data_IF_951536691760
#
_entry.id   IF_951536691760
#
_cell.length_a   1.000
_cell.length_b   1.000
_cell.length_c   1.000
_cell.angle_alpha   90.00
_cell.angle_beta   90.00
_cell.angle_gamma   90.00
#
_symmetry.space_group_name_H-M   'P 1'
#
loop_
_entity.id
_entity.type
_entity.pdbx_description
1 polymer ?
#
# COMPACT_ATOMS: atom_id res chain seq x y z
N UNK A 1 2.45 -8.50 -57.63
CA UNK A 1 3.57 -8.16 -57.22
C UNK A 1 3.90 -7.76 -55.77
N UNK A 2 3.89 -8.93 -55.07
CA UNK A 2 4.43 -8.88 -53.64
C UNK A 2 4.76 -10.20 -53.11
N UNK A 3 4.49 -11.67 -53.45
CA UNK A 3 5.10 -12.65 -53.31
C UNK A 3 6.79 -12.78 -53.68
N UNK A 4 7.01 -11.99 -54.57
CA UNK A 4 8.47 -12.24 -54.79
C UNK A 4 9.64 -11.23 -53.59
N UNK A 5 9.41 -10.39 -52.73
CA UNK A 5 9.64 -9.52 -51.74
C UNK A 5 9.69 -10.39 -50.54
N UNK A 6 8.37 -11.07 -50.06
CA UNK A 6 8.17 -11.87 -49.28
C UNK A 6 9.62 -12.86 -49.44
N UNK A 7 9.41 -14.00 -50.55
CA UNK A 7 10.58 -14.89 -50.67
C UNK A 7 11.88 -14.13 -50.16
N UNK A 8 12.48 -13.04 -51.28
CA UNK A 8 13.35 -12.87 -51.05
C UNK A 8 13.71 -12.23 -49.52
N UNK A 9 12.85 -11.48 -48.79
CA UNK A 9 12.94 -11.25 -47.45
C UNK A 9 13.44 -12.64 -46.48
N UNK A 10 12.30 -13.66 -46.66
CA UNK A 10 12.88 -15.00 -46.21
C UNK A 10 14.12 -15.61 -46.11
N UNK A 11 14.47 -15.30 -47.86
CA UNK A 11 15.71 -16.18 -48.09
C UNK A 11 16.86 -15.20 -47.57
N UNK A 12 16.89 -13.63 -47.31
CA UNK A 12 17.30 -12.87 -46.92
C UNK A 12 17.52 -13.24 -45.18
N UNK A 13 16.50 -13.67 -44.39
CA UNK A 13 16.86 -13.76 -43.18
C UNK A 13 17.02 -15.33 -42.82
N UNK A 14 16.64 -16.22 -43.67
CA UNK A 14 17.51 -17.28 -43.87
C UNK A 14 19.05 -17.54 -44.08
N UNK A 15 19.53 -17.02 -44.97
CA UNK A 15 21.10 -16.68 -45.02
C UNK A 15 21.82 -16.40 -44.26
N UNK A 16 21.47 -15.08 -43.22
CA UNK A 16 21.68 -14.24 -42.43
C UNK A 16 21.75 -15.22 -40.92
N UNK A 17 20.62 -16.09 -41.00
CA UNK A 17 20.50 -17.22 -40.06
C UNK A 17 21.24 -18.48 -40.10
N UNK A 18 21.95 -18.38 -40.88
CA UNK A 18 23.10 -19.59 -41.29
C UNK A 18 23.93 -19.76 -40.92
N UNK A 19 24.73 -18.76 -40.18
CA UNK A 19 25.98 -18.60 -39.98
C UNK A 19 25.89 -19.13 -38.45
N UNK A 20 26.76 -20.38 -38.31
CA UNK A 20 26.76 -20.80 -36.56
C UNK A 20 27.14 -19.38 -35.63
N UNK A 21 27.67 -18.51 -35.75
CA UNK A 21 27.87 -17.13 -35.11
C UNK A 21 26.32 -16.63 -34.75
N UNK A 22 25.68 -16.34 -36.26
CA UNK A 22 24.49 -15.66 -35.75
C UNK A 22 23.40 -16.30 -34.67
N UNK A 23 23.22 -17.71 -35.03
CA UNK A 23 22.33 -18.77 -34.26
C UNK A 23 23.16 -18.57 -32.82
N UNK A 24 24.30 -18.37 -32.52
CA UNK A 24 24.54 -18.28 -30.64
C UNK A 24 23.86 -16.63 -30.28
N UNK A 25 24.36 -15.79 -31.06
CA UNK A 25 24.49 -14.52 -30.74
C UNK A 25 22.16 -14.50 -30.89
N UNK A 26 21.51 -15.46 -31.33
CA UNK A 26 19.94 -15.07 -30.95
C UNK A 26 19.33 -15.97 -29.98
N UNK A 27 20.53 -17.07 -29.99
CA UNK A 27 20.04 -18.22 -28.61
C UNK A 27 20.54 -17.33 -27.27
N UNK A 28 21.48 -15.90 -26.96
CA UNK A 28 21.96 -15.21 -26.05
C UNK A 28 20.65 -14.44 -26.09
N UNK A 29 20.41 -13.42 -27.27
CA UNK A 29 19.17 -12.80 -27.16
C UNK A 29 18.38 -13.23 -26.96
N UNK A 30 17.32 -14.05 -27.02
CA UNK A 30 16.50 -14.87 -26.39
C UNK A 30 16.45 -15.23 -25.09
N UNK A 31 17.68 -15.74 -24.95
CA UNK A 31 18.26 -16.12 -22.90
C UNK A 31 17.73 -14.99 -22.30
N UNK A 32 18.53 -13.65 -22.86
CA UNK A 32 18.41 -12.59 -22.42
C UNK A 32 17.10 -12.00 -22.08
N UNK A 33 16.21 -12.02 -23.30
CA UNK A 33 15.04 -11.04 -23.42
C UNK A 33 14.44 -12.28 -22.51
N UNK A 34 14.31 -13.51 -22.53
CA UNK A 34 13.41 -14.12 -21.41
C UNK A 34 14.23 -13.79 -19.93
N UNK A 35 15.63 -13.83 -19.63
CA UNK A 35 15.91 -13.19 -18.14
C UNK A 35 15.48 -11.70 -17.63
N UNK A 36 15.34 -10.88 -18.72
CA UNK A 36 14.42 -9.36 -18.71
C UNK A 36 12.98 -9.82 -18.68
N UNK A 37 12.16 -10.56 -18.95
CA UNK A 37 10.68 -10.69 -18.80
C UNK A 37 10.33 -11.50 -17.68
N UNK A 38 11.34 -12.11 -17.00
CA UNK A 38 11.51 -12.89 -16.06
C UNK A 38 11.72 -11.68 -14.83
N UNK A 39 12.65 -10.84 -14.90
CA UNK A 39 12.85 -9.58 -14.05
C UNK A 39 11.72 -8.96 -13.81
N UNK A 40 11.01 -8.60 -15.04
CA UNK A 40 9.90 -7.62 -14.92
C UNK A 40 8.69 -8.29 -14.47
N UNK A 41 8.14 -9.60 -14.43
CA UNK A 41 7.11 -10.60 -13.90
C UNK A 41 7.28 -10.59 -12.70
N UNK A 42 8.80 -11.17 -12.32
CA UNK A 42 8.66 -10.98 -10.64
C UNK A 42 8.90 -10.24 -9.77
N UNK A 43 9.02 -8.74 -10.43
CA UNK A 43 9.18 -7.55 -10.14
C UNK A 43 7.59 -7.21 -9.54
N UNK A 44 6.64 -6.94 -10.62
CA UNK A 44 5.21 -6.89 -10.83
C UNK A 44 4.53 -7.67 -9.70
N UNK A 45 4.31 -8.69 -10.00
CA UNK A 45 3.45 -9.90 -9.08
C UNK A 45 4.13 -10.35 -7.57
N UNK A 46 5.57 -9.96 -7.01
CA UNK A 46 5.45 -10.84 -5.82
C UNK A 46 6.24 -9.88 -4.92
N UNK A 47 6.48 -8.47 -4.88
CA UNK A 47 7.55 -8.05 -4.45
C UNK A 47 7.34 -7.08 -3.93
N UNK A 48 6.12 -5.62 -3.93
CA UNK A 48 6.25 -4.53 -3.17
C UNK A 48 6.15 -4.95 -1.70
N UNK A 49 5.09 -5.45 -1.42
CA UNK A 49 4.41 -5.24 0.50
C UNK A 49 5.48 -6.36 0.96
N UNK A 50 5.94 -7.64 0.29
CA UNK A 50 6.58 -8.24 1.03
C UNK A 50 8.51 -8.12 1.06
N UNK A 51 8.82 -7.43 0.42
CA UNK A 51 9.64 -6.20 0.43
C UNK A 51 9.48 -5.45 1.66
N UNK A 52 8.62 -4.65 2.21
CA UNK A 52 8.34 -3.13 3.36
C UNK A 52 7.99 -4.35 4.33
N UNK A 53 7.48 -5.29 4.47
CA UNK A 53 7.61 -6.32 5.64
C UNK A 53 9.31 -6.66 6.19
N UNK A 54 10.21 -7.01 4.95
CA UNK A 54 11.28 -7.73 5.59
C UNK A 54 12.43 -6.75 6.00
N UNK A 55 12.12 -5.26 5.12
CA UNK A 55 12.56 -4.23 5.42
C UNK A 55 12.52 -3.70 6.76
N UNK A 56 11.33 -3.95 7.34
CA UNK A 56 10.96 -3.36 8.78
C UNK A 56 11.01 -4.76 10.01
N UNK A 57 11.41 -5.88 9.44
CA UNK A 57 11.77 -6.82 10.09
C UNK A 57 13.10 -6.89 10.49
N UNK A 58 14.18 -6.29 9.67
CA UNK A 58 15.83 -5.94 9.88
C UNK A 58 15.80 -4.93 10.44
N UNK A 59 14.82 -4.08 10.93
CA UNK A 59 14.80 -3.19 12.40
C UNK A 59 15.73 -3.60 13.48
N UNK A 60 15.18 -5.06 14.30
CA UNK A 60 14.85 -5.59 15.48
C UNK A 60 14.07 -5.15 16.55
N UNK A 61 13.08 -4.26 16.03
CA UNK A 61 12.43 -3.72 16.83
C UNK A 61 11.25 -4.74 17.44
N UNK A 62 11.06 -4.56 18.47
CA UNK A 62 10.26 -5.17 19.44
C UNK A 62 8.52 -5.33 18.95
N UNK A 63 8.04 -5.77 19.87
CA UNK A 63 6.52 -5.62 19.67
C UNK A 63 5.67 -5.30 17.92
N UNK A 64 6.70 -5.87 16.83
CA UNK A 64 6.02 -5.34 15.74
C UNK A 64 4.09 -5.68 15.53
N UNK A 65 3.90 -4.68 14.69
CA UNK A 65 2.71 -4.36 14.11
C UNK A 65 3.02 -4.08 13.00
N UNK A 66 1.28 -4.55 12.27
CA UNK A 66 1.09 -3.32 10.77
C UNK A 66 -0.48 -3.55 10.77
N UNK A 67 -0.51 -2.45 9.93
CA UNK A 67 -2.21 -2.31 10.01
C UNK A 67 -1.87 -1.40 8.03
N UNK A 68 -2.81 -2.26 7.92
CA UNK A 68 -3.70 -0.72 6.35
C UNK A 68 -4.76 -0.01 6.50
N UNK A 69 -4.50 0.85 5.95
CA UNK A 69 -5.94 1.83 5.97
C UNK A 69 -6.09 2.11 4.63
N UNK A 70 -7.48 1.70 4.54
CA UNK A 70 -7.91 1.95 3.07
C UNK A 70 -9.43 3.24 2.76
N UNK A 71 -9.09 4.75 2.42
CA UNK A 71 -9.87 5.35 2.19
C UNK A 71 -10.56 5.24 0.76
N UNK A 72 -11.97 5.30 0.41
CA UNK A 72 -12.21 5.21 -0.73
C UNK A 72 -13.46 5.77 -1.21
N UNK A 73 -13.35 6.77 -2.28
CA UNK A 73 -14.83 7.65 -2.82
C UNK A 73 -15.97 6.52 -3.62
N UNK A 74 -16.58 6.59 -3.39
CA UNK A 74 -18.37 6.30 -3.95
C UNK A 74 -18.26 7.10 -4.49
N UNK A 75 -18.53 6.73 -6.33
CA UNK A 75 -18.94 8.21 -6.91
C UNK A 75 -20.76 7.80 -7.17
N UNK A 76 -21.56 6.98 -6.93
CA UNK A 76 -22.59 6.71 -6.61
C UNK A 76 -23.40 7.69 -5.39
N UNK A 77 -24.06 8.61 -5.52
CA UNK A 77 -24.82 10.05 -5.18
C UNK A 77 -25.81 9.09 -4.28
N UNK A 78 -26.70 7.76 -4.41
CA UNK A 78 -27.60 6.95 -3.57
C UNK A 78 -27.08 5.87 -3.16
N UNK A 79 -26.56 6.06 -2.04
CA UNK A 79 -26.47 4.69 -1.00
C UNK A 79 -27.28 4.69 -0.27
N UNK A 80 -27.86 3.99 -0.35
CA UNK A 80 -29.42 3.34 0.75
C UNK A 80 -28.48 2.86 2.01
N UNK A 81 -29.39 2.51 2.88
CA UNK A 81 -29.21 2.38 4.19
C UNK A 81 -29.00 0.81 4.30
N UNK A 82 -29.61 0.31 3.30
CA UNK A 82 -29.31 -1.37 3.56
C UNK A 82 -28.17 -2.38 2.29
N UNK A 83 -27.57 -0.79 1.64
CA UNK A 83 -26.45 -1.14 0.63
C UNK A 83 -25.10 -0.45 1.72
N UNK A 84 -25.12 0.73 2.07
CA UNK A 84 -24.38 0.60 3.60
C UNK A 84 -23.84 -0.53 4.18
N UNK A 85 -25.01 -0.87 5.09
CA UNK A 85 -24.76 -2.04 5.62
C UNK A 85 -24.03 -3.50 4.79
N UNK A 86 -24.78 -3.93 3.67
CA UNK A 86 -24.30 -4.99 2.67
C UNK A 86 -22.75 -4.61 2.32
N UNK A 87 -22.53 -3.22 2.06
CA UNK A 87 -20.94 -3.12 1.83
C UNK A 87 -19.88 -3.41 2.92
N UNK A 88 -20.37 -2.87 4.39
CA UNK A 88 -19.96 -3.19 5.08
C UNK A 88 -19.59 -5.04 5.76
N UNK A 89 -20.72 -5.41 5.42
CA UNK A 89 -20.78 -7.06 5.57
C UNK A 89 -19.77 -7.43 4.29
N UNK A 90 -19.97 -7.34 3.18
CA UNK A 90 -19.32 -7.79 2.26
C UNK A 90 -17.58 -7.78 2.92
N UNK A 91 -17.09 -6.27 3.11
CA UNK A 91 -15.84 -6.09 3.70
C UNK A 91 -15.37 -6.88 4.54
N UNK A 92 -15.86 -7.04 6.25
CA UNK A 92 -16.03 -7.95 6.86
C UNK A 92 -15.88 -9.45 6.57
N UNK A 93 -16.83 -10.48 5.68
CA UNK A 93 -16.84 -11.18 5.16
C UNK A 93 -15.58 -11.55 4.29
N UNK A 94 -15.03 -10.59 3.46
CA UNK A 94 -13.67 -10.72 2.62
C UNK A 94 -12.44 -11.39 3.28
N UNK A 95 -12.28 -10.48 4.49
CA UNK A 95 -11.28 -11.10 5.28
C UNK A 95 -11.74 -11.80 7.02
N UNK A 96 -12.63 -12.35 6.75
CA UNK A 96 -13.14 -13.48 7.63
C UNK A 96 -13.58 -13.27 8.86
N UNK A 97 -13.87 -11.48 8.92
CA UNK A 97 -14.01 -11.15 9.85
C UNK A 97 -15.72 -11.14 10.22
N UNK A 98 -16.36 -12.30 11.36
CA UNK A 98 -17.64 -12.14 11.87
C UNK A 98 -18.24 -10.90 12.12
N UNK A 99 -18.91 -10.53 12.33
CA UNK A 99 -20.01 -9.35 12.57
C UNK A 99 -20.67 -10.30 13.68
N UNK A 100 -20.74 -9.43 14.66
CA UNK A 100 -21.40 -10.32 16.22
C UNK A 100 -22.19 -9.54 16.86
N UNK A 101 -22.39 -8.18 16.26
CA UNK A 101 -23.20 -7.28 16.92
C UNK A 101 -23.63 -6.14 15.72
N UNK A 102 -25.00 -5.40 15.69
CA UNK A 102 -25.65 -4.54 15.19
C UNK A 102 -24.57 -3.62 14.41
N UNK A 103 -24.75 -3.04 13.12
CA UNK A 103 -23.66 -1.49 12.60
C UNK A 103 -24.49 -0.30 12.98
N UNK A 104 -23.34 0.33 14.18
CA UNK A 104 -23.63 1.91 14.58
C UNK A 104 -23.97 2.64 13.60
N UNK A 105 -24.73 3.21 13.79
CA UNK A 105 -25.38 4.55 12.56
C UNK A 105 -25.33 5.36 13.89
N UNK A 106 -24.74 7.14 13.36
CA UNK A 106 -24.67 8.07 13.95
C UNK A 106 -25.35 8.81 12.73
N UNK A 107 -26.14 10.05 12.81
CA UNK A 107 -26.75 11.12 12.26
C UNK A 107 -26.34 12.69 12.47
N UNK A 108 -25.52 13.21 12.46
CA UNK A 108 -25.37 14.50 12.58
C UNK A 108 -25.43 15.63 11.56
N UNK A 109 -26.49 16.58 11.33
CA UNK A 109 -26.59 17.35 10.58
C UNK A 109 -26.58 16.75 8.91
N UNK A 110 -25.24 16.96 7.91
CA UNK A 110 -25.22 16.79 7.15
C UNK A 110 -24.29 15.87 7.10
N UNK A 111 -24.22 14.67 8.20
CA UNK A 111 -23.14 13.88 8.14
C UNK A 111 -24.02 12.51 8.38
N UNK A 112 -23.74 11.50 8.01
CA UNK A 112 -24.07 10.25 8.37
C UNK A 112 -22.85 8.72 8.06
N UNK A 113 -23.02 7.99 9.25
CA UNK A 113 -21.72 7.39 9.92
C UNK A 113 -22.29 6.24 10.18
N UNK A 114 -22.49 4.64 9.32
CA UNK A 114 -22.24 3.83 9.81
C UNK A 114 -20.80 2.71 9.87
N UNK A 115 -21.10 2.47 10.95
CA UNK A 115 -19.48 1.38 11.38
C UNK A 115 -19.89 0.48 12.25
N UNK A 116 -18.54 -0.19 11.76
CA UNK A 116 -18.18 -1.62 12.33
C UNK A 116 -16.82 -1.58 13.33
N UNK A 117 -16.95 -1.87 14.12
CA UNK A 117 -15.44 -2.24 15.23
C UNK A 117 -15.33 -3.42 15.81
N UNK A 118 -14.38 -3.65 15.46
CA UNK A 118 -14.04 -5.32 16.29
C UNK A 118 -12.87 -5.07 16.73
N UNK A 119 -12.62 -5.20 18.44
CA UNK A 119 -11.40 -5.50 19.02
C UNK A 119 -10.90 -6.81 19.32
N UNK A 120 -9.95 -8.00 18.61
CA UNK A 120 -9.77 -8.96 18.90
C UNK A 120 -7.96 -9.26 19.18
N UNK A 121 -8.20 -10.47 19.79
CA UNK A 121 -6.77 -10.94 20.58
C UNK A 121 -5.65 -10.52 19.60
N UNK A 122 -5.77 -10.96 18.49
CA UNK A 122 -4.55 -10.79 17.18
C UNK A 122 -4.77 -9.37 16.32
N UNK A 123 -6.18 -8.89 16.11
CA UNK A 123 -6.11 -8.03 15.33
C UNK A 123 -7.07 -6.76 15.78
N UNK A 124 -7.10 -5.83 14.84
CA UNK A 124 -8.16 -4.71 15.63
C UNK A 124 -8.99 -4.10 14.38
N UNK A 125 -10.25 -4.57 13.53
CA UNK A 125 -10.78 -3.97 12.20
C UNK A 125 -11.85 -2.93 12.85
N UNK A 126 -11.73 -1.84 11.94
CA UNK A 126 -13.04 -0.77 11.73
C UNK A 126 -12.98 -0.55 10.06
N UNK A 127 -14.65 -1.01 9.92
CA UNK A 127 -15.07 -0.82 8.90
C UNK A 127 -16.20 0.41 8.59
N UNK A 128 -16.27 1.46 7.81
CA UNK A 128 -17.14 2.82 8.48
C UNK A 128 -17.25 3.40 6.98
N UNK A 129 -18.71 3.37 6.82
CA UNK A 129 -19.21 4.26 5.45
C UNK A 129 -19.77 6.04 5.87
N UNK A 130 -18.55 6.54 5.76
CA UNK A 130 -19.43 8.37 5.76
C UNK A 130 -20.08 9.14 4.79
N UNK A 131 -21.02 9.51 5.02
CA UNK A 131 -21.80 9.67 3.85
C UNK A 131 -21.81 11.55 4.28
N UNK A 132 -21.54 12.72 3.76
CA UNK A 132 -21.35 13.74 3.25
C UNK A 132 -22.46 14.18 2.46
N UNK A 133 -23.14 15.21 3.11
CA UNK A 133 -23.83 16.23 2.07
C UNK A 133 -23.77 17.56 1.46
N UNK A 134 -23.37 17.64 0.48
CA UNK A 134 -22.92 19.10 0.16
C UNK A 134 -23.94 20.01 -0.83
N UNK A 135 -23.78 21.23 -0.36
CA UNK A 135 -24.65 22.02 -1.28
C UNK A 135 -23.69 22.42 -2.38
N UNK A 136 -24.24 22.36 -4.08
CA UNK A 136 -23.47 22.58 -4.70
C UNK A 136 -25.12 22.98 -5.83
N UNK A 137 -24.93 24.80 -6.02
CA UNK A 137 -25.54 25.56 -6.33
C UNK A 137 -26.97 25.24 -6.03
N UNK A 138 -27.94 24.44 -6.78
CA UNK A 138 -28.85 23.84 -7.22
C UNK A 138 -29.48 22.37 -6.74
N UNK A 139 -28.33 21.87 -6.52
CA UNK A 139 -28.72 20.69 -5.83
C UNK A 139 -27.56 19.94 -4.32
N UNK A 140 -28.57 19.43 -3.92
CA UNK A 140 -27.64 18.36 -2.91
C UNK A 140 -26.94 16.79 -3.04
N UNK A 141 -25.84 16.94 -3.23
CA UNK A 141 -24.85 16.13 -3.88
C UNK A 141 -24.66 15.13 -2.56
N UNK A 142 -24.48 13.72 -2.43
CA UNK A 142 -24.07 12.92 -1.16
C UNK A 142 -22.98 12.62 -1.76
N UNK A 143 -21.78 12.68 -0.90
CA UNK A 143 -20.48 11.93 -1.41
C UNK A 143 -20.43 10.95 -0.45
N UNK A 144 -20.15 9.64 -0.57
CA UNK A 144 -20.03 8.38 -0.08
C UNK A 144 -18.20 8.11 0.54
N UNK A 145 -17.87 7.65 1.37
CA UNK A 145 -16.41 7.43 1.84
C UNK A 145 -16.51 5.98 2.64
N UNK A 146 -15.88 5.28 2.45
CA UNK A 146 -15.61 4.14 2.89
C UNK A 146 -13.79 4.28 3.85
N UNK A 147 -14.06 3.82 4.69
CA UNK A 147 -13.27 3.77 5.70
C UNK A 147 -12.79 2.27 6.16
N UNK A 148 -11.67 1.47 5.62
CA UNK A 148 -11.36 0.61 6.22
C UNK A 148 -10.37 0.38 6.93
N UNK A 149 -9.96 0.28 8.10
CA UNK A 149 -8.51 0.06 9.50
C UNK A 149 -8.66 -1.51 9.36
N UNK A 150 -7.60 -2.38 9.41
CA UNK A 150 -7.15 -3.71 10.06
C UNK A 150 -5.89 -3.53 10.30
N UNK A 151 -5.60 -3.55 11.86
CA UNK A 151 -4.43 -3.74 12.19
C UNK A 151 -3.93 -5.45 12.90
N UNK A 152 -2.80 -5.61 12.60
CA UNK A 152 -2.73 -7.11 13.06
C UNK A 152 -1.41 -6.62 14.00
N UNK A 153 -1.72 -7.25 15.57
CA UNK A 153 -1.18 -6.94 16.31
C UNK A 153 0.18 -8.20 16.35
N UNK A 154 0.24 -8.50 16.02
CA UNK A 154 0.93 -9.99 16.44
C UNK A 154 1.60 -10.73 15.03
N UNK A 155 2.63 -10.49 14.71
CA UNK A 155 3.08 -11.58 12.99
C UNK A 155 2.72 -10.54 11.81
N UNK A 156 3.84 -9.79 11.35
CA UNK A 156 3.50 -8.68 10.11
C UNK A 156 3.33 -9.96 8.67
N UNK A 157 3.42 -10.55 8.58
CA UNK A 157 3.59 -11.41 7.31
C UNK A 157 2.12 -11.90 6.93
N UNK A 158 1.05 -11.05 7.15
CA UNK A 158 -0.25 -11.34 6.69
C UNK A 158 -0.58 -10.16 6.24
N UNK A 159 -0.33 -9.06 6.50
CA UNK A 159 -1.06 -7.91 6.27
C UNK A 159 -1.49 -7.77 4.75
N UNK A 160 -0.55 -8.11 3.81
CA UNK A 160 -0.18 -8.04 2.24
C UNK A 160 -1.82 -8.93 1.20
N UNK A 161 -1.68 -9.85 2.62
CA UNK A 161 -2.82 -10.83 1.83
C UNK A 161 -4.20 -9.99 1.93
N UNK A 162 -4.41 -9.72 3.02
CA UNK A 162 -5.34 -8.43 3.37
C UNK A 162 -5.81 -7.72 2.48
N UNK A 163 -4.33 -6.35 2.23
CA UNK A 163 -4.62 -5.79 1.04
C UNK A 163 -4.93 -6.18 -0.31
N UNK A 164 -4.27 -7.43 -0.59
CA UNK A 164 -4.79 -7.85 -2.06
C UNK A 164 -5.97 -8.11 -1.69
N UNK A 165 -6.62 -8.94 -0.89
CA UNK A 165 -7.88 -9.16 -0.68
C UNK A 165 -9.26 -7.69 -0.58
N UNK A 166 -8.85 -7.48 0.41
CA UNK A 166 -9.68 -5.71 0.47
C UNK A 166 -9.88 -5.09 -1.16
N UNK A 167 -8.43 -4.98 -1.27
CA UNK A 167 -8.36 -4.22 -2.75
C UNK A 167 -9.73 -4.86 -3.74
N UNK A 168 -9.43 -6.01 -4.43
CA UNK A 168 -10.53 -6.95 -4.90
C UNK A 168 -11.95 -7.04 -4.60
N UNK A 169 -12.03 -6.65 -2.83
CA UNK A 169 -13.84 -6.71 -2.47
C UNK A 169 -14.17 -5.35 -2.91
N UNK A 170 -13.27 -4.14 -2.59
CA UNK A 170 -13.38 -3.06 -3.12
C UNK A 170 -13.70 -2.95 -4.56
N UNK A 171 -13.28 -3.12 -5.42
CA UNK A 171 -13.06 -3.72 -6.81
C UNK A 171 -14.38 -4.16 -7.26
N UNK A 172 -15.08 -5.03 -6.39
CA UNK A 172 -16.20 -5.88 -6.93
C UNK A 172 -17.75 -5.30 -6.38
N UNK A 173 -17.29 -3.93 -5.32
CA UNK A 173 -18.43 -2.98 -5.41
C UNK A 173 -18.36 -1.57 -6.00
N UNK A 174 -17.85 -1.58 -7.21
CA UNK A 174 -17.58 -0.49 -7.63
C UNK A 174 -16.86 0.71 -7.20
N UNK A 175 -15.96 0.54 -7.04
CA UNK A 175 -14.91 1.24 -6.49
C UNK A 175 -13.25 1.47 -6.77
N UNK A 176 -13.33 2.59 -7.85
CA UNK A 176 -12.05 2.34 -9.14
C UNK A 176 -11.10 3.72 -8.20
N UNK A 177 -11.65 4.55 -7.52
CA UNK A 177 -10.65 5.58 -6.90
C UNK A 177 -10.27 5.10 -4.88
N UNK A 178 -9.08 4.75 -4.88
CA UNK A 178 -8.88 4.33 -3.44
C UNK A 178 -7.45 4.51 -3.41
N UNK A 179 -7.01 5.28 -2.21
CA UNK A 179 -5.73 5.70 -1.37
C UNK A 179 -5.62 4.30 -0.79
N UNK A 180 -4.54 3.77 -0.74
CA UNK A 180 -4.09 2.09 0.46
C UNK A 180 -3.12 2.96 1.21
N UNK A 181 -2.96 2.82 2.36
CA UNK A 181 -1.60 3.41 3.13
C UNK A 181 -1.10 2.28 3.96
N UNK A 182 -0.08 1.14 4.01
CA UNK A 182 0.44 0.37 4.82
C UNK A 182 1.20 0.74 5.87
N UNK A 183 1.15 0.31 6.98
CA UNK A 183 1.50 0.90 8.08
C UNK A 183 2.55 -0.02 8.78
N UNK A 184 3.59 0.21 9.35
CA UNK A 184 4.71 -1.51 10.45
C UNK A 184 5.17 -0.05 11.22
N UNK A 185 4.57 -0.64 12.39
CA UNK A 185 4.68 0.12 13.62
C UNK A 185 6.20 -1.41 14.66
N UNK A 186 6.86 -0.37 15.29
CA UNK A 186 7.79 -1.38 16.87
C UNK A 186 8.22 -0.28 17.36
N UNK A 187 9.02 -0.52 18.45
CA UNK A 187 9.27 -0.13 19.79
C UNK A 187 11.07 -0.98 19.75
N UNK A 188 12.33 0.44 20.04
CA UNK A 188 13.20 -0.17 20.84
C UNK A 188 13.65 0.38 21.79
N UNK A 189 14.24 -0.51 23.19
CA UNK A 189 14.47 0.42 24.35
C UNK A 189 14.99 1.12 24.29
N UNK A 190 14.69 2.11 25.29
CA UNK A 190 15.63 3.61 25.74
C UNK A 190 14.86 4.49 24.81
N UNK A 191 15.79 6.14 24.94
CA UNK A 191 15.58 6.81 23.76
C UNK A 191 17.48 6.63 22.89
N UNK A 192 16.28 6.78 21.89
CA UNK A 192 17.35 6.70 20.81
C UNK A 192 18.76 8.33 20.18
N UNK A 193 20.03 8.05 20.21
CA UNK A 193 20.98 9.18 19.80
C UNK A 193 19.95 9.75 18.28
N UNK A 194 20.27 10.73 17.78
CA UNK A 194 20.45 11.07 16.32
C UNK A 194 21.00 10.24 15.38
N UNK A 195 21.60 10.04 15.48
CA UNK A 195 22.97 8.71 14.40
C UNK A 195 22.55 7.50 14.60
N UNK A 196 21.67 6.76 15.59
CA UNK A 196 20.65 5.70 15.78
C UNK A 196 19.46 5.42 14.71
N UNK A 197 18.86 7.30 15.14
CA UNK A 197 17.48 7.16 14.54
C UNK A 197 17.49 7.15 12.49
N UNK A 198 18.95 7.80 12.67
CA UNK A 198 19.68 8.32 11.24
C UNK A 198 19.71 6.61 10.57
N UNK A 199 20.34 5.87 11.31
CA UNK A 199 21.01 4.46 10.92
C UNK A 199 19.71 3.49 10.71
N UNK A 200 18.52 3.60 11.67
CA UNK A 200 17.48 3.34 11.27
C UNK A 200 16.92 3.32 10.17
N UNK A 201 16.46 4.77 9.59
CA UNK A 201 15.97 5.28 9.20
C UNK A 201 16.76 4.90 7.44
N UNK A 202 17.77 5.33 7.15
CA UNK A 202 19.09 4.96 6.25
C UNK A 202 18.74 3.43 6.02
N UNK A 203 18.73 2.22 6.71
CA UNK A 203 18.29 0.63 6.81
C UNK A 203 16.88 0.41 6.19
N UNK A 204 16.05 1.22 6.58
CA UNK A 204 14.26 0.99 5.62
C UNK A 204 14.71 1.66 4.46
N UNK A 205 15.15 2.33 4.26
CA UNK A 205 15.49 3.21 2.58
C UNK A 205 16.42 2.09 1.56
N UNK A 206 17.31 1.76 2.19
CA UNK A 206 18.07 1.19 1.40
C UNK A 206 17.70 -0.28 1.40
N UNK A 207 16.72 -0.56 2.27
CA UNK A 207 16.16 -2.42 2.31
C UNK A 207 14.97 -2.11 1.17
N UNK A 208 14.37 -0.98 1.07
CA UNK A 208 13.64 -0.62 0.14
C UNK A 208 14.39 0.22 -1.20
N UNK A 209 15.38 -0.27 -1.47
CA UNK A 209 16.32 0.25 -2.45
C UNK A 209 15.25 1.63 -2.81
N UNK A 210 15.47 2.36 -1.98
CA UNK A 210 15.05 3.64 -2.06
C UNK A 210 15.89 4.77 -1.85
N UNK A 211 15.63 6.10 -2.03
CA UNK A 211 16.39 7.37 -1.99
C UNK A 211 15.77 8.32 -1.07
N UNK A 212 16.39 9.02 0.04
CA UNK A 212 15.72 9.97 0.88
C UNK A 212 15.99 11.01 -0.13
N UNK A 213 14.03 11.98 0.17
CA UNK A 213 14.29 13.19 -0.51
C UNK A 213 14.05 14.46 0.11
N UNK A 214 13.71 14.03 1.88
CA UNK A 214 13.56 15.07 3.32
C UNK A 214 13.77 14.38 4.21
N UNK A 215 14.40 14.99 4.92
CA UNK A 215 14.86 14.61 6.79
C UNK A 215 14.13 15.72 7.67
N UNK A 216 13.72 15.96 8.79
CA UNK A 216 13.28 16.69 9.63
C UNK A 216 13.59 16.26 10.79
N UNK A 217 14.23 16.33 11.50
CA UNK A 217 14.10 16.45 13.13
C UNK A 217 13.90 17.69 14.51
N UNK A 218 12.64 17.24 14.74
CA UNK A 218 11.95 17.57 16.08
C UNK A 218 12.37 17.62 17.40
N UNK A 219 12.65 17.98 18.46
CA UNK A 219 12.91 17.50 19.54
C UNK A 219 12.51 16.30 19.96
N UNK A 220 11.05 16.15 19.88
CA UNK A 220 10.52 14.45 20.24
C UNK A 220 10.03 13.66 18.62
N UNK A 221 9.84 14.33 17.59
CA UNK A 221 10.25 13.73 15.79
C UNK A 221 10.96 13.62 15.72
N UNK A 222 11.44 12.39 15.00
CA UNK A 222 12.54 12.45 13.29
C UNK A 222 11.18 11.95 12.48
N UNK A 223 11.49 12.80 11.29
CA UNK A 223 10.63 11.80 9.98
C UNK A 223 11.82 12.31 9.19
N UNK A 224 11.32 10.78 8.07
CA UNK A 224 12.14 10.57 7.10
C UNK A 224 11.09 10.71 5.64
N UNK A 225 10.86 11.08 4.64
CA UNK A 225 10.55 10.81 3.56
C UNK A 225 11.59 10.32 2.18
N UNK A 226 11.46 9.73 1.46
CA UNK A 226 12.04 8.74 0.61
C UNK A 226 11.35 8.58 -0.49
N UNK A 227 11.86 7.77 -1.49
CA UNK A 227 11.35 7.31 -2.91
C UNK A 227 11.81 6.15 -3.27
N UNK A 228 11.18 5.11 -3.59
CA UNK A 228 11.59 4.02 -4.25
C UNK A 228 10.65 3.57 -5.49
N UNK A 229 11.17 3.16 -6.75
CA UNK A 229 10.70 2.61 -7.08
C UNK A 229 9.82 1.30 -7.64
N UNK A 230 10.44 0.49 -6.55
CA UNK A 230 9.31 -0.64 -5.86
C UNK A 230 8.04 -0.84 -5.76
N UNK A 231 7.36 0.57 -5.04
CA UNK A 231 6.40 0.64 -4.92
C UNK A 231 5.34 1.77 -5.65
N UNK A 232 4.31 1.49 -6.23
CA UNK A 232 3.64 1.75 -7.34
C UNK A 232 3.30 3.36 -6.64
N UNK A 233 2.62 3.31 -5.34
CA UNK A 233 1.64 3.97 -4.83
C UNK A 233 2.63 5.40 -4.35
N UNK A 234 2.08 6.40 -4.59
CA UNK A 234 3.38 7.70 -4.11
C UNK A 234 2.24 8.96 -3.79
N UNK A 235 2.81 9.73 -2.75
CA UNK A 235 2.30 11.45 -3.43
C UNK A 235 2.86 11.92 -3.32
N UNK A 236 2.72 13.65 -3.91
CA UNK A 236 4.12 14.46 -4.45
C UNK A 236 3.76 15.76 -3.12
N UNK A 237 4.89 15.61 -2.47
CA UNK A 237 5.46 16.80 -1.79
C UNK A 237 6.63 17.48 -2.04
N UNK A 238 6.09 18.85 -2.20
CA UNK A 238 7.08 20.00 -2.50
C UNK A 238 7.36 19.59 -3.88
N UNK A 239 6.91 18.84 -4.70
CA UNK A 239 6.95 18.89 -6.09
C UNK A 239 7.94 17.73 -6.47
N UNK A 240 8.69 16.60 -5.34
CA UNK A 240 8.98 15.21 -5.88
C UNK A 240 7.58 14.28 -5.41
N UNK A 241 7.70 13.49 -5.47
CA UNK A 241 7.24 11.63 -5.35
C UNK A 241 7.72 11.11 -4.08
N UNK A 242 6.85 11.21 -3.14
CA UNK A 242 7.15 10.05 -2.27
C UNK A 242 6.61 8.94 -1.83
N UNK A 243 6.91 7.77 -1.14
CA UNK A 243 6.27 6.64 -0.69
C UNK A 243 7.02 6.29 0.22
N UNK A 244 8.36 6.45 1.11
CA UNK A 244 8.64 6.20 2.04
C UNK A 244 8.28 7.06 2.85
N UNK A 245 7.44 6.55 3.89
CA UNK A 245 7.25 7.92 5.37
C UNK A 245 7.86 6.67 6.42
N UNK A 246 9.27 7.19 7.23
CA UNK A 246 9.38 7.00 8.09
C UNK A 246 9.06 7.63 9.43
N UNK A 247 8.35 7.71 10.91
CA UNK A 247 8.44 8.30 11.80
C UNK A 247 8.97 7.71 13.01
N UNK A 248 10.06 8.44 13.79
CA UNK A 248 10.53 7.90 15.45
C UNK A 248 10.29 8.85 15.77
N UNK A 249 9.74 8.28 17.36
CA UNK A 249 9.18 9.14 18.31
C UNK A 249 9.55 7.91 19.74
N UNK A 250 9.70 9.29 20.32
CA UNK A 250 10.11 8.85 21.93
C UNK A 250 9.56 8.94 23.34
N UNK A 251 8.61 7.59 23.64
CA UNK A 251 7.70 7.71 24.81
C UNK A 251 8.35 7.38 26.17
N UNK A 252 8.72 8.88 26.64
CA UNK A 252 9.04 8.75 28.12
C UNK A 252 8.38 7.91 28.90
N UNK A 253 7.19 7.74 29.01
CA UNK A 253 6.56 6.79 29.92
C UNK A 253 6.87 5.55 30.18
N UNK A 254 6.94 5.09 28.69
CA UNK A 254 7.82 3.94 28.63
C UNK A 254 8.97 3.10 28.46
N UNK A 255 10.10 4.16 28.09
CA UNK A 255 11.36 4.26 28.13
C UNK A 255 11.28 3.53 26.66
N UNK A 256 10.57 3.95 25.60
CA UNK A 256 10.70 3.35 23.90
C UNK A 256 10.69 4.30 23.33
N UNK A 257 11.55 4.14 22.14
CA UNK A 257 11.31 4.68 20.68
C UNK A 257 10.94 3.65 20.14
N UNK A 258 9.59 4.26 19.44
CA UNK A 258 8.49 4.17 18.31
C UNK A 258 9.15 4.36 17.33
N UNK A 259 9.46 3.55 16.23
CA UNK A 259 9.44 3.23 14.76
C UNK A 259 8.19 3.22 13.96
N UNK A 260 8.07 3.95 13.17
CA UNK A 260 6.67 3.71 12.41
C UNK A 260 7.39 3.87 11.22
N UNK A 261 6.76 2.90 9.80
CA UNK A 261 7.01 3.13 8.17
C UNK A 261 6.31 3.02 8.01
N UNK A 262 5.61 4.00 6.75
CA UNK A 262 4.12 3.79 5.70
C UNK A 262 4.64 4.06 4.99
N UNK A 263 3.67 3.49 3.51
CA UNK A 263 4.05 3.60 2.21
C UNK A 263 2.20 4.16 1.38
N UNK A 264 2.02 5.40 1.05
CA UNK A 264 3.02 5.96 0.92
C UNK A 264 3.20 6.92 2.37
N UNK A 265 2.57 7.55 2.90
CA UNK A 265 2.27 8.24 3.85
C UNK A 265 1.12 7.98 4.62
N UNK A 266 2.15 8.16 6.22
CA UNK A 266 1.01 8.29 7.57
C UNK A 266 -0.44 8.92 7.02
N UNK A 267 -1.44 8.58 7.17
CA UNK A 267 -2.71 9.49 7.00
C UNK A 267 -3.50 10.26 9.37
N UNK A 268 -2.58 9.58 10.14
CA UNK A 268 -3.34 9.43 11.15
C UNK A 268 -2.20 10.36 12.06
N UNK A 269 -3.02 11.76 12.70
CA UNK A 269 -2.52 12.11 13.72
C UNK A 269 -1.93 11.27 14.72
N UNK A 270 -0.54 11.85 15.58
CA UNK A 270 -0.24 11.04 16.21
C UNK A 270 0.26 12.34 17.68
#
# INVERSE_FOLDING_TARGET
>A
MDNKKLKYIYDLVKQTLSLKRTKFTLYIAVVLWLAFATQIIVNRVFHESFQITQAFVKTNAIGQQSSIEIIAECKNDFLSEEDKKLIIHKIADSIGLTIDKDISVSREGARSEYSFEKQAKSANTMIKIVSLEQKQEDAIKINHYIVVRLSILRGMQSIDQYKTVLNKTLDSVGIDQKQVTLQYEGSLNGRLTLNEKDRIANLLVEELKGDIAIKYDEEDLYTVYGYTGLINEFVTSTGSKVNIHIAITYDEKEDKTKVLLATPIINQSW
#
